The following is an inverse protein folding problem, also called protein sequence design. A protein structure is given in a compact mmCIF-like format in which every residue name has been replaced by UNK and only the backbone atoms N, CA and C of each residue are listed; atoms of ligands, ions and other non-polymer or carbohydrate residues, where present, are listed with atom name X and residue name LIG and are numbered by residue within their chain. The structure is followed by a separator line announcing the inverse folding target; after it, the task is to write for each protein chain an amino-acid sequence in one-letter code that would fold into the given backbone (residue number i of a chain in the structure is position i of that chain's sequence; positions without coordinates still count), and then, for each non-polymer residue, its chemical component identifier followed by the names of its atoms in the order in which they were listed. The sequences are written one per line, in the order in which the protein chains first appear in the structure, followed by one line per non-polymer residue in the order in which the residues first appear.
data_IF_211639755901
#
_entry.id   IF_211639755901
#
_cell.length_a   1.000
_cell.length_b   1.000
_cell.length_c   1.000
_cell.angle_alpha   90.00
_cell.angle_beta   90.00
_cell.angle_gamma   90.00
#
_symmetry.space_group_name_H-M   'P 1'
#
loop_
_entity.id
_entity.type
_entity.pdbx_description
1 polymer ?
#
# COMPACT_ATOMS: atom_id res chain seq x y z
N UNK A 1 -11.52 4.27 10.62
CA UNK A 1 -12.64 2.99 11.34
C UNK A 1 -12.62 1.79 10.36
N UNK A 2 -12.37 0.67 10.90
CA UNK A 2 -12.66 -0.54 10.42
C UNK A 2 -14.25 -1.09 10.52
N UNK A 3 -14.41 -1.61 9.37
CA UNK A 3 -16.33 -1.67 8.62
C UNK A 3 -16.12 -3.44 8.96
N UNK A 4 -14.87 -4.04 8.94
CA UNK A 4 -15.46 -5.64 9.00
C UNK A 4 -14.32 -6.45 9.50
N UNK A 5 -14.08 -7.80 9.31
CA UNK A 5 -13.14 -8.72 8.88
C UNK A 5 -12.38 -9.26 10.45
N UNK A 6 -11.46 -9.55 10.36
CA UNK A 6 -10.24 -10.26 11.32
C UNK A 6 -9.30 -9.65 11.79
N UNK A 7 -8.80 -9.04 12.89
CA UNK A 7 -7.97 -8.61 13.67
C UNK A 7 -7.59 -7.12 12.68
N UNK A 8 -7.91 -6.28 12.09
CA UNK A 8 -8.16 -5.46 11.20
C UNK A 8 -7.47 -3.70 12.33
N UNK A 9 -6.82 -3.31 11.58
CA UNK A 9 -6.29 -2.25 12.14
C UNK A 9 -6.23 -0.39 11.40
N UNK A 10 -7.42 0.14 12.48
CA UNK A 10 -7.30 1.76 11.34
C UNK A 10 -7.53 2.57 12.97
N UNK A 11 -5.70 2.77 12.59
CA UNK A 11 -5.06 3.81 14.06
C UNK A 11 -4.65 4.90 13.21
N UNK A 12 -4.49 5.21 12.32
CA UNK A 12 -4.27 6.44 11.41
C UNK A 12 -5.71 7.78 11.65
N UNK A 13 -5.59 9.32 11.68
CA UNK A 13 -6.27 10.06 11.81
C UNK A 13 -6.92 10.25 10.70
N UNK A 14 -8.23 9.68 10.38
CA UNK A 14 -9.31 10.02 9.23
C UNK A 14 -8.84 7.94 8.20
N UNK A 15 -7.91 7.35 9.52
CA UNK A 15 -7.72 6.15 8.64
C UNK A 15 -9.15 5.31 8.44
N UNK A 16 -9.01 4.49 7.63
CA UNK A 16 -10.10 3.57 7.41
C UNK A 16 -9.66 1.58 6.88
N UNK A 17 -10.33 1.17 7.15
CA UNK A 17 -9.90 -0.51 6.54
C UNK A 17 -11.54 -1.18 6.43
N UNK A 18 -11.84 -1.24 5.30
CA UNK A 18 -13.12 -1.82 4.91
C UNK A 18 -13.57 -3.31 5.24
N UNK A 19 -11.97 -3.99 5.28
CA UNK A 19 -12.43 -5.48 5.37
C UNK A 19 -11.03 -5.88 5.33
N UNK A 20 -11.23 -7.18 5.74
CA UNK A 20 -10.19 -8.25 5.26
C UNK A 20 -9.71 -9.19 6.33
N UNK A 21 -8.37 -9.66 6.40
CA UNK A 21 -7.90 -10.34 7.22
C UNK A 21 -6.59 -9.30 7.91
N UNK A 22 -5.90 -8.97 8.85
CA UNK A 22 -5.38 -8.49 9.55
C UNK A 22 -4.36 -7.18 8.79
N UNK A 23 -5.32 -6.83 7.97
CA UNK A 23 -4.80 -5.20 7.35
C UNK A 23 -4.55 -3.69 8.43
N UNK A 24 -3.81 -3.41 7.76
CA UNK A 24 -3.17 -2.34 8.51
C UNK A 24 -3.40 -0.67 8.18
N UNK A 25 -4.15 0.22 8.56
CA UNK A 25 -4.12 1.44 7.98
C UNK A 25 -3.35 2.24 9.35
N UNK A 26 -2.12 3.17 9.45
CA UNK A 26 -1.70 3.48 10.42
C UNK A 26 -1.39 4.62 10.28
N UNK A 27 -1.03 5.07 8.89
CA UNK A 27 -1.15 6.79 8.56
C UNK A 27 -2.22 7.52 8.49
N UNK A 28 -2.39 9.01 8.82
CA UNK A 28 -3.22 9.89 8.33
C UNK A 28 -3.73 9.68 7.05
N UNK A 29 -5.12 9.58 7.17
CA UNK A 29 -6.00 9.30 5.78
C UNK A 29 -5.49 7.96 5.04
N UNK A 30 -4.62 7.42 5.74
CA UNK A 30 -4.33 6.11 4.51
C UNK A 30 -5.59 5.15 4.95
N UNK A 31 -5.62 4.11 3.85
CA UNK A 31 -6.72 3.94 3.74
C UNK A 31 -6.58 2.16 3.05
N UNK A 32 -6.90 0.96 3.56
CA UNK A 32 -6.61 -0.29 2.94
C UNK A 32 -8.12 -0.70 2.78
N UNK A 33 -8.93 -1.01 1.30
CA UNK A 33 -10.24 -1.13 0.95
C UNK A 33 -9.96 -3.23 1.20
N UNK A 34 -9.38 -3.82 1.65
CA UNK A 34 -9.41 -4.92 1.78
C UNK A 34 -8.32 -6.26 1.72
N UNK A 35 -8.42 -7.14 1.16
CA UNK A 35 -7.35 -8.45 1.21
C UNK A 35 -6.87 -8.90 2.29
N UNK A 36 -5.55 -9.32 2.78
CA UNK A 36 -4.76 -9.94 3.76
C UNK A 36 -3.38 -9.64 3.62
N UNK A 37 -3.35 -9.05 5.35
CA UNK A 37 -2.09 -8.71 5.84
C UNK A 37 -1.55 -7.29 5.30
N UNK A 38 -2.26 -6.70 4.38
CA UNK A 38 -1.82 -5.17 3.67
C UNK A 38 -1.54 -4.14 4.53
N UNK A 39 -0.84 -3.28 4.25
CA UNK A 39 -0.29 -2.47 5.51
C UNK A 39 0.14 -1.07 4.66
N UNK A 40 -1.04 0.09 5.14
CA UNK A 40 -0.73 1.69 4.74
C UNK A 40 -0.39 2.89 5.83
N UNK A 41 1.18 2.60 5.51
CA UNK A 41 1.44 3.59 6.69
C UNK A 41 1.82 4.81 6.80
N UNK A 42 1.52 5.19 5.34
CA UNK A 42 2.00 6.57 5.52
C UNK A 42 1.32 7.32 5.42
N UNK A 43 1.27 8.99 4.91
CA UNK A 43 0.35 10.31 5.15
C UNK A 43 -0.54 9.98 3.58
N UNK A 44 -2.05 9.73 3.60
CA UNK A 44 -2.58 9.95 2.64
C UNK A 44 -2.36 8.27 1.59
N UNK A 45 -1.60 7.51 2.29
CA UNK A 45 -1.06 6.47 1.44
C UNK A 45 -2.23 5.11 1.27
N UNK A 46 -2.02 4.39 -0.20
CA UNK A 46 -3.25 3.14 0.14
C UNK A 46 -2.69 1.95 -0.61
N UNK A 47 -3.95 0.74 -0.25
CA UNK A 47 -3.93 -0.65 -0.82
C UNK A 47 -4.84 -0.19 -1.10
N UNK A 48 -5.46 -1.03 -2.49
CA UNK A 48 -6.86 -1.19 -2.85
C UNK A 48 -6.93 -2.44 -2.71
N UNK A 49 -6.10 -3.42 -2.75
CA UNK A 49 -6.36 -4.81 -1.81
C UNK A 49 -5.55 -6.01 -2.04
N UNK A 50 -5.58 -6.87 -2.28
CA UNK A 50 -4.33 -8.30 -2.26
C UNK A 50 -3.80 -8.94 -1.02
N UNK A 51 -2.43 -9.33 -1.28
CA UNK A 51 -1.69 -9.65 -0.08
C UNK A 51 -0.61 -9.37 -0.05
N UNK A 52 -0.27 -9.10 1.61
CA UNK A 52 0.98 -8.45 1.83
C UNK A 52 1.94 -7.18 1.18
N UNK A 53 0.80 -6.23 0.85
CA UNK A 53 1.06 -5.21 -0.10
C UNK A 53 1.61 -4.19 0.97
N UNK A 54 2.14 -3.43 0.86
CA UNK A 54 2.72 -2.10 1.45
C UNK A 54 2.74 -0.77 1.44
N UNK A 55 2.16 0.25 1.33
CA UNK A 55 2.12 1.37 0.81
C UNK A 55 2.47 2.22 2.15
N UNK A 56 4.70 2.65 2.62
CA UNK A 56 4.69 3.49 3.28
C UNK A 56 4.72 4.73 3.85
N UNK A 57 4.99 5.25 2.10
CA UNK A 57 5.52 7.29 2.63
C UNK A 57 4.11 7.94 2.05
N UNK A 58 4.36 9.29 1.87
CA UNK A 58 3.64 9.56 1.63
C UNK A 58 2.80 9.77 0.36
N UNK A 59 1.39 10.22 0.38
CA UNK A 59 1.07 9.41 -0.60
C UNK A 59 1.30 7.77 -1.54
N UNK A 60 2.07 7.04 -1.13
CA UNK A 60 2.60 5.88 -1.90
C UNK A 60 0.99 5.13 -1.68
N UNK A 61 1.01 4.52 -3.09
CA UNK A 61 -0.10 3.62 -3.58
C UNK A 61 0.64 2.27 -3.63
N UNK A 62 -0.78 1.15 -3.91
CA UNK A 62 -0.43 -0.13 -4.41
C UNK A 62 -2.00 -0.81 -4.60
N UNK A 63 -2.45 -0.55 -5.49
CA UNK A 63 -3.37 -0.87 -6.53
C UNK A 63 -3.78 -2.52 -6.29
N UNK A 64 -2.63 -3.24 -5.92
CA UNK A 64 -3.35 -5.06 -5.62
C UNK A 64 -2.02 -5.61 -5.60
N UNK A 65 -2.41 -6.83 -5.98
CA UNK A 65 -1.58 -8.27 -6.09
C UNK A 65 -0.98 -8.86 -4.81
N UNK A 66 0.36 -9.29 -4.84
CA UNK A 66 0.95 -9.74 -4.03
C UNK A 66 2.20 -9.32 -3.52
N UNK A 67 2.61 -9.11 -2.12
CA UNK A 67 4.31 -8.84 -2.30
C UNK A 67 4.87 -7.69 -2.67
N UNK A 68 3.50 -6.35 -3.04
CA UNK A 68 3.93 -5.23 -3.46
C UNK A 68 4.89 -4.12 -2.48
N UNK A 69 5.75 -3.57 -2.56
CA UNK A 69 6.29 -2.20 -2.01
C UNK A 69 5.85 -0.87 -2.60
N UNK A 70 5.32 0.09 -2.19
CA UNK A 70 5.48 1.38 -2.29
C UNK A 70 6.17 2.32 -0.99
N UNK A 71 7.31 2.40 -0.74
CA UNK A 71 7.93 3.48 -0.15
C UNK A 71 8.29 4.17 -0.15
N UNK A 72 8.59 5.06 -1.57
CA UNK A 72 9.05 6.00 -1.55
C UNK A 72 7.93 7.51 -1.63
N UNK A 73 7.80 8.42 -1.33
CA UNK A 73 7.19 9.51 -1.66
C UNK A 73 6.38 9.65 -2.57
N UNK A 74 5.13 9.43 -3.30
CA UNK A 74 4.14 9.50 -3.84
C UNK A 74 4.21 8.74 -5.02
N UNK A 75 5.06 7.42 -4.71
CA UNK A 75 5.53 6.15 -5.18
C UNK A 75 4.43 5.42 -5.46
N UNK A 76 4.44 4.36 -6.79
CA UNK A 76 3.00 3.75 -7.49
C UNK A 76 3.42 1.99 -7.59
N UNK A 77 2.82 1.27 -7.04
CA UNK A 77 2.74 -0.26 -7.53
C UNK A 77 1.54 -0.64 -8.24
N UNK A 78 1.27 -0.40 -9.36
CA UNK A 78 -0.02 -0.91 -10.16
C UNK A 78 -0.66 -2.72 -9.77
N UNK A 79 0.32 -3.15 -9.42
CA UNK A 79 0.21 -4.70 -9.19
C UNK A 79 1.28 -5.75 -9.50
N UNK A 80 0.77 -7.01 -9.35
CA UNK A 80 1.69 -7.99 -9.37
C UNK A 80 2.01 -8.76 -8.49
N UNK A 81 3.54 -9.08 -8.89
CA UNK A 81 3.83 -9.97 -7.68
C UNK A 81 5.35 -9.47 -7.60
N UNK A 82 5.69 -8.75 -5.85
CA UNK A 82 7.20 -8.81 -6.07
C UNK A 82 7.85 -7.95 -6.38
N UNK A 83 6.71 -6.64 -6.64
CA UNK A 83 7.55 -5.06 -6.99
C UNK A 83 7.70 -4.23 -6.08
N UNK A 84 8.58 -3.61 -6.26
CA UNK A 84 9.07 -2.76 -5.24
C UNK A 84 9.11 -0.73 -6.06
N UNK A 85 8.85 -0.13 -5.44
CA UNK A 85 8.70 1.30 -5.98
C UNK A 85 9.27 2.41 -4.59
N UNK A 86 10.75 2.13 -4.46
CA UNK A 86 11.44 2.95 -3.41
C UNK A 86 11.84 4.22 -3.33
N UNK A 87 11.91 5.06 -4.87
CA UNK A 87 12.24 6.32 -4.96
C UNK A 87 11.09 7.22 -4.81
N UNK A 88 11.19 8.45 -4.52
CA UNK A 88 10.26 9.99 -4.29
C UNK A 88 9.69 9.51 -5.88
N UNK A 89 8.43 9.29 -6.24
CA UNK A 89 7.39 9.87 -7.79
C UNK A 89 8.07 8.13 -8.52
N UNK A 90 8.64 7.46 -7.90
CA UNK A 90 8.72 6.30 -8.85
C UNK A 90 7.82 5.38 -9.26
N UNK A 91 7.73 4.32 -10.39
CA UNK A 91 6.03 3.71 -10.38
C UNK A 91 7.02 2.51 -10.47
N UNK A 92 5.98 1.20 -10.91
CA UNK A 92 5.86 0.19 -10.79
C UNK A 92 4.48 -0.21 -11.77
N UNK A 93 4.34 -0.45 -13.48
CA UNK A 93 3.31 -0.84 -13.68
C UNK A 93 2.67 -2.28 -13.41
N UNK A 94 3.51 -3.00 -13.07
CA UNK A 94 3.09 -4.29 -12.80
C UNK A 94 4.41 -5.20 -13.25
N UNK A 95 3.89 -6.59 -13.62
CA UNK A 95 4.96 -7.71 -13.87
C UNK A 95 5.15 -8.45 -12.22
N UNK A 96 6.15 -9.09 -12.01
CA UNK A 96 7.01 -9.88 -11.45
C UNK A 96 8.94 -9.30 -11.02
N UNK A 97 9.12 -9.36 -9.63
CA UNK A 97 10.17 -8.64 -9.76
C UNK A 97 10.52 -7.40 -9.92
N UNK A 98 9.74 -6.41 -10.50
CA UNK A 98 10.44 -5.06 -10.74
C UNK A 98 10.81 -4.02 -9.48
N UNK A 99 12.18 -3.17 -10.22
CA UNK A 99 12.21 -2.44 -8.91
C UNK A 99 12.15 -0.96 -9.44
N UNK A 100 11.92 0.20 -8.77
CA UNK A 100 12.38 1.43 -9.41
C UNK A 100 12.63 2.14 -7.92
N UNK A 101 13.77 2.58 -7.94
CA UNK A 101 14.85 3.15 -7.03
C UNK A 101 15.42 4.41 -6.82
N UNK A 102 14.94 5.18 -8.19
CA UNK A 102 15.19 5.95 -8.55
C UNK A 102 13.86 7.19 -8.01
N UNK A 103 14.78 8.40 -8.04
CA UNK A 103 13.74 9.81 -7.90
C UNK A 103 13.05 9.65 -9.26
N UNK A 104 11.45 9.87 -9.67
CA UNK A 104 11.26 9.59 -10.67
C UNK A 104 11.52 8.77 -11.90
N UNK A 105 11.52 7.22 -11.54
CA UNK A 105 12.18 6.40 -12.09
C UNK A 105 10.85 5.31 -12.39
N UNK A 106 10.90 4.55 -13.22
CA UNK A 106 9.62 3.82 -13.85
C UNK A 106 10.31 2.04 -14.14
#
# INVERSE_FOLDING_TARGET
SVSGGWENKASGWYSSVTGGIENEASGPLASVSGGSKNIASGRASSVSGGNQNKALDESSSVSGGSLNLASGEESSVTGGYENEASGDFSSVSGGSQNTAEGEHSA
#
